data_IF_636142680099
#
_entry.id   IF_636142680099
#
_cell.length_a   1.000
_cell.length_b   1.000
_cell.length_c   1.000
_cell.angle_alpha   90.00
_cell.angle_beta   90.00
_cell.angle_gamma   90.00
#
_symmetry.space_group_name_H-M   'P 1'
#
loop_
_entity.id
_entity.type
_entity.pdbx_description
1 polymer ?
#
# COMPACT_ATOMS: atom_id res chain seq x y z
N UNK A 1 0.79 -28.65 11.06
CA UNK A 1 1.80 -27.58 11.30
C UNK A 1 2.33 -27.50 10.36
N UNK A 2 2.16 -26.31 9.61
CA UNK A 2 2.87 -26.39 8.16
C UNK A 2 4.46 -26.23 8.53
N UNK A 3 5.31 -26.59 7.48
CA UNK A 3 6.86 -26.42 7.91
C UNK A 3 7.39 -25.03 7.56
N UNK A 4 7.53 -24.35 8.57
CA UNK A 4 8.31 -23.00 7.89
C UNK A 4 9.38 -23.83 7.70
N UNK A 5 9.49 -23.14 6.13
CA UNK A 5 10.58 -23.71 4.92
C UNK A 5 11.74 -23.26 5.88
N UNK A 6 13.05 -23.64 5.62
CA UNK A 6 14.49 -23.50 6.28
C UNK A 6 14.51 -22.10 5.12
N UNK A 7 15.15 -21.20 6.50
CA UNK A 7 15.73 -20.22 5.57
C UNK A 7 16.40 -20.02 4.29
N UNK A 8 16.03 -18.86 3.29
CA UNK A 8 17.18 -19.07 2.02
C UNK A 8 18.12 -18.88 2.50
N UNK A 9 19.06 -18.53 3.57
CA UNK A 9 20.60 -18.40 3.98
C UNK A 9 20.93 -19.34 5.17
N UNK A 10 21.19 -20.10 5.25
CA UNK A 10 21.51 -21.28 5.75
C UNK A 10 22.53 -20.73 7.54
N UNK A 11 23.67 -19.79 7.22
CA UNK A 11 23.91 -18.99 7.67
C UNK A 11 23.54 -17.79 9.01
N UNK A 12 22.34 -17.90 7.79
CA UNK A 12 21.33 -17.23 8.82
C UNK A 12 20.06 -17.70 10.17
N UNK A 13 20.23 -19.18 9.86
CA UNK A 13 19.38 -19.77 10.46
C UNK A 13 19.09 -19.29 11.99
N UNK A 14 20.43 -18.83 12.58
CA UNK A 14 19.96 -18.30 13.86
C UNK A 14 19.75 -16.94 14.05
N UNK A 15 19.44 -16.32 13.30
CA UNK A 15 18.79 -15.08 13.60
C UNK A 15 16.80 -15.55 13.42
N UNK A 16 16.58 -16.34 13.00
CA UNK A 16 14.85 -16.69 12.59
C UNK A 16 14.63 -16.82 13.69
N UNK A 17 13.66 -15.84 14.39
CA UNK A 17 12.70 -15.96 15.16
C UNK A 17 11.72 -16.96 14.88
N UNK A 18 10.87 -17.64 16.11
CA UNK A 18 9.73 -18.90 16.34
C UNK A 18 8.90 -17.80 16.68
N UNK A 19 8.66 -16.78 16.99
CA UNK A 19 7.94 -16.07 17.92
C UNK A 19 7.29 -15.14 16.86
N UNK A 20 5.89 -15.58 16.44
CA UNK A 20 4.87 -15.05 15.69
C UNK A 20 4.64 -13.73 16.17
N UNK A 21 4.59 -13.33 17.30
CA UNK A 21 4.78 -11.51 17.55
C UNK A 21 5.41 -11.37 17.20
N UNK A 22 6.94 -11.85 17.83
CA UNK A 22 8.47 -10.93 16.71
C UNK A 22 7.99 -10.59 15.03
N UNK A 23 7.99 -11.57 14.38
CA UNK A 23 7.72 -11.79 13.03
C UNK A 23 6.87 -10.66 12.67
N UNK A 24 4.95 -10.60 13.56
CA UNK A 24 4.45 -9.69 12.36
C UNK A 24 4.66 -8.25 13.30
N UNK A 25 5.44 -7.78 14.97
CA UNK A 25 6.02 -6.91 14.68
C UNK A 25 7.18 -6.31 13.53
N UNK A 26 8.08 -7.14 13.58
CA UNK A 26 9.26 -6.54 12.49
C UNK A 26 8.45 -6.40 11.47
N UNK A 27 7.69 -7.12 10.66
CA UNK A 27 6.94 -7.18 9.65
C UNK A 27 6.10 -5.74 9.29
N UNK A 28 5.28 -5.42 10.43
CA UNK A 28 4.45 -4.44 10.71
C UNK A 28 5.56 -2.92 10.63
N UNK A 29 6.43 -3.40 11.18
CA UNK A 29 7.75 -1.87 11.46
C UNK A 29 8.28 -1.32 10.28
N UNK A 30 8.88 -2.70 9.53
CA UNK A 30 9.33 -2.49 8.01
C UNK A 30 7.94 -1.85 7.14
N UNK A 31 7.40 -2.48 7.12
CA UNK A 31 5.95 -2.48 6.24
C UNK A 31 5.69 -0.69 6.16
N UNK A 32 5.35 -0.52 7.35
CA UNK A 32 5.18 1.04 7.84
C UNK A 32 6.46 1.85 7.98
N UNK A 33 7.97 1.51 8.43
CA UNK A 33 8.78 2.39 7.13
C UNK A 33 8.65 2.64 6.16
N UNK A 34 8.94 1.72 5.46
CA UNK A 34 9.04 1.89 3.62
C UNK A 34 8.00 2.87 3.70
N UNK A 35 6.68 2.61 4.29
CA UNK A 35 5.24 3.53 3.85
C UNK A 35 5.56 4.69 3.95
N UNK A 36 6.36 5.18 5.07
CA UNK A 36 6.50 6.82 5.28
C UNK A 36 7.57 7.07 4.79
N UNK A 37 8.84 6.08 4.24
CA UNK A 37 9.96 6.75 3.83
C UNK A 37 9.62 7.21 2.39
N UNK A 38 8.63 6.17 1.00
CA UNK A 38 8.56 7.08 0.02
C UNK A 38 7.40 7.88 0.10
N UNK A 39 6.73 7.88 1.12
CA UNK A 39 5.43 9.28 1.17
C UNK A 39 6.12 10.49 1.88
N UNK A 40 7.00 10.86 2.84
CA UNK A 40 7.47 11.24 3.61
C UNK A 40 8.45 12.05 2.50
N UNK A 41 9.68 11.39 1.53
CA UNK A 41 10.36 11.86 0.83
C UNK A 41 9.66 12.51 -0.70
N UNK A 42 8.45 12.19 -0.54
CA UNK A 42 7.59 12.78 -1.90
C UNK A 42 7.21 14.00 -1.59
N UNK A 43 6.99 14.26 -0.43
CA UNK A 43 6.51 15.10 0.54
C UNK A 43 7.53 16.46 0.43
N UNK A 44 8.69 16.40 1.26
CA UNK A 44 10.13 16.65 0.99
C UNK A 44 10.46 17.50 -0.49
N UNK A 45 10.08 16.28 -1.89
CA UNK A 45 10.30 16.91 -3.15
C UNK A 45 9.14 18.08 -3.13
N UNK A 46 8.13 17.47 -3.00
CA UNK A 46 6.72 18.67 -2.73
C UNK A 46 7.59 19.94 -2.39
N UNK A 47 7.79 19.89 -1.38
CA UNK A 47 7.90 21.34 -0.41
C UNK A 47 9.55 21.78 -1.04
N UNK A 48 10.37 21.65 -1.50
CA UNK A 48 11.59 22.31 -1.66
C UNK A 48 12.01 21.90 -3.05
N UNK A 49 11.61 21.66 -4.17
CA UNK A 49 11.61 21.70 -5.49
C UNK A 49 10.55 23.04 -6.20
N UNK A 50 10.93 23.57 -7.03
CA UNK A 50 9.66 24.55 -7.70
C UNK A 50 8.75 24.62 -8.11
N UNK A 51 8.76 23.30 -8.54
CA UNK A 51 7.62 22.31 -8.99
C UNK A 51 6.81 21.87 -8.02
N UNK A 52 5.62 22.70 -7.86
CA UNK A 52 4.78 21.87 -6.75
C UNK A 52 3.59 21.23 -6.94
N UNK A 53 3.71 19.61 -7.57
CA UNK A 53 3.04 19.09 -7.77
C UNK A 53 2.26 17.77 -6.39
N UNK A 54 1.44 18.49 -6.45
CA UNK A 54 0.06 17.75 -5.29
C UNK A 54 -0.04 16.41 -5.94
N UNK A 55 -0.35 16.02 -6.94
CA UNK A 55 -0.43 14.94 -7.68
C UNK A 55 0.97 13.57 -7.19
N UNK A 56 2.14 13.79 -8.17
CA UNK A 56 2.97 13.21 -7.99
C UNK A 56 3.26 13.03 -6.01
N UNK A 57 3.00 13.83 -5.14
CA UNK A 57 3.12 13.48 -3.88
C UNK A 57 2.42 12.51 -3.44
N UNK A 58 0.98 12.32 -3.28
CA UNK A 58 -0.13 11.41 -3.07
C UNK A 58 0.10 10.34 -4.19
N UNK A 59 0.35 10.31 -5.46
CA UNK A 59 0.68 9.10 -5.96
C UNK A 59 1.56 8.43 -5.30
N UNK A 60 3.18 8.93 -5.12
CA UNK A 60 4.00 8.29 -4.08
C UNK A 60 3.50 7.87 -2.54
N UNK A 61 2.72 8.59 -1.90
CA UNK A 61 2.76 7.42 -1.02
C UNK A 61 1.56 6.47 -0.79
N UNK A 62 0.70 6.41 -2.31
CA UNK A 62 -0.07 5.17 -2.45
C UNK A 62 0.73 4.33 -2.77
N UNK A 63 2.00 4.79 -3.60
CA UNK A 63 3.11 3.30 -3.68
C UNK A 63 3.71 3.15 -2.53
N UNK A 64 4.35 3.99 -1.60
CA UNK A 64 4.60 3.31 -0.42
C UNK A 64 3.79 2.78 0.45
N UNK A 65 2.13 2.96 0.48
CA UNK A 65 1.40 1.98 1.28
C UNK A 65 1.31 0.61 0.42
N UNK A 66 1.54 0.72 -0.78
CA UNK A 66 1.60 -0.54 -1.65
C UNK A 66 2.91 -1.70 -1.30
N UNK A 67 3.75 -0.71 -1.33
CA UNK A 67 5.16 -1.40 -1.21
C UNK A 67 5.38 -2.04 0.40
N UNK A 68 4.46 -1.00 1.42
CA UNK A 68 4.66 -1.07 2.76
C UNK A 68 3.62 -2.63 2.96
N UNK A 69 2.39 -2.50 2.29
CA UNK A 69 1.42 -4.27 2.36
C UNK A 69 2.52 -5.18 2.19
N UNK A 70 3.40 -4.67 0.96
CA UNK A 70 3.79 -5.83 0.30
C UNK A 70 5.03 -6.84 0.87
N UNK A 71 5.92 -6.14 1.82
CA UNK A 71 6.66 -6.31 3.13
C UNK A 71 6.45 -6.87 4.06
N UNK A 72 4.84 -7.21 4.56
CA UNK A 72 4.42 -7.97 5.27
C UNK A 72 3.33 -8.63 5.16
N UNK A 73 2.95 -8.53 3.93
CA UNK A 73 2.02 -9.56 3.61
C UNK A 73 1.95 -10.66 3.61
N UNK A 74 3.13 -11.26 3.70
CA UNK A 74 3.43 -13.10 3.89
C UNK A 74 3.82 -13.36 5.37
N UNK A 75 3.78 -12.43 6.18
CA UNK A 75 4.03 -12.59 7.59
C UNK A 75 2.66 -11.88 8.60
N UNK A 76 2.45 -11.02 8.33
CA UNK A 76 2.05 -10.05 9.53
C UNK A 76 0.28 -9.75 8.61
N UNK A 77 0.45 -9.83 7.37
CA UNK A 77 -0.69 -9.73 6.48
C UNK A 77 -0.61 -7.74 6.24
N UNK A 78 0.64 -7.16 6.35
CA UNK A 78 0.66 -6.16 6.12
C UNK A 78 -0.50 -4.68 6.28
N UNK A 79 -0.44 -4.61 7.51
CA UNK A 79 -2.00 -3.91 7.84
C UNK A 79 -1.12 -2.36 7.99
N UNK A 80 0.22 -2.38 8.17
CA UNK A 80 0.42 -1.10 8.33
C UNK A 80 0.10 0.58 8.65
N UNK A 81 -1.09 0.39 9.39
CA UNK A 81 -1.70 0.87 9.61
C UNK A 81 -2.79 1.25 11.11
N UNK A 82 -2.62 1.52 12.20
CA UNK A 82 -3.31 1.27 13.62
C UNK A 82 -5.02 1.21 13.30
N UNK A 83 -5.33 1.64 12.21
CA UNK A 83 -7.05 1.65 11.63
C UNK A 83 -7.73 0.93 11.29
N UNK A 84 -6.36 -0.26 10.42
CA UNK A 84 -6.87 -1.74 9.41
C UNK A 84 -6.36 -2.41 10.78
N UNK A 85 -5.52 -2.60 11.54
CA UNK A 85 -5.76 -3.45 13.02
C UNK A 85 -6.83 -3.46 13.55
N UNK A 86 -6.98 -2.30 13.81
CA UNK A 86 -8.42 -2.08 15.00
C UNK A 86 -9.72 -3.01 14.21
N UNK A 87 -9.68 -2.36 12.91
CA UNK A 87 -11.22 -2.35 12.24
C UNK A 87 -11.15 -3.93 12.05
N UNK A 88 -10.04 -4.94 11.31
CA UNK A 88 -10.05 -6.21 11.55
C UNK A 88 -10.30 -6.76 12.88
N UNK A 89 -9.70 -6.50 13.81
CA UNK A 89 -9.82 -7.00 15.24
C UNK A 89 -11.60 -6.61 15.51
N UNK A 90 -11.96 -5.73 15.11
CA UNK A 90 -13.15 -5.65 15.50
C UNK A 90 -14.45 -6.78 14.85
N UNK A 91 -13.99 -7.41 13.65
CA UNK A 91 -14.87 -8.12 12.82
C UNK A 91 -14.17 -9.38 12.92
N UNK A 92 -13.41 -9.94 13.52
CA UNK A 92 -12.56 -11.12 13.82
C UNK A 92 -11.55 -11.56 12.83
N UNK A 93 -10.92 -10.86 12.05
CA UNK A 93 -10.22 -11.06 11.15
C UNK A 93 -8.79 -10.96 11.20
N UNK A 94 -8.77 -10.19 13.11
CA UNK A 94 -7.63 -10.13 13.66
C UNK A 94 -7.84 -10.44 15.08
N UNK A 95 -7.15 -11.46 15.88
CA UNK A 95 -7.27 -11.74 17.23
C UNK A 95 -6.63 -10.47 18.04
N UNK A 96 -7.79 -9.84 19.06
CA UNK A 96 -7.51 -8.59 19.37
C UNK A 96 -6.39 -8.76 20.42
N UNK A 97 -5.66 -10.01 20.77
CA UNK A 97 -4.16 -10.31 21.36
C UNK A 97 -3.00 -9.75 21.24
N UNK A 98 -3.22 -9.68 19.09
CA UNK A 98 -2.41 -9.60 18.46
C UNK A 98 -1.96 -8.20 18.38
N UNK A 99 -3.06 -7.07 18.54
CA UNK A 99 -3.38 -5.44 17.86
C UNK A 99 -1.74 -5.00 18.35
N UNK A 100 -2.03 -5.34 19.61
CA UNK A 100 -0.53 -4.25 20.76
C UNK A 100 0.54 -4.19 19.80
N UNK A 101 1.45 -5.59 19.67
CA UNK A 101 2.60 -5.24 18.95
C UNK A 101 2.46 -5.14 17.28
N UNK A 102 1.43 -5.19 16.76
CA UNK A 102 1.27 -4.55 15.65
C UNK A 102 1.16 -2.92 15.88
N UNK A 103 0.29 -2.28 15.96
CA UNK A 103 0.05 -0.65 16.72
C UNK A 103 1.94 -0.37 16.69
N UNK A 104 2.56 -1.19 18.17
CA UNK A 104 3.93 -0.80 18.61
C UNK A 104 4.72 -0.91 17.13
N UNK A 105 4.67 -1.96 16.37
CA UNK A 105 5.57 -1.82 15.14
C UNK A 105 5.31 -1.02 14.53
N UNK A 106 4.25 -0.66 13.91
CA UNK A 106 4.04 0.60 13.15
C UNK A 106 4.08 1.83 13.40
N UNK A 107 3.99 2.12 14.63
CA UNK A 107 4.91 3.43 15.16
C UNK A 107 5.84 3.47 15.61
N UNK A 108 6.59 2.25 15.67
CA UNK A 108 8.10 2.50 15.91
C UNK A 108 8.58 2.55 14.62
N UNK A 109 7.93 1.95 13.29
CA UNK A 109 8.64 1.60 12.13
C UNK A 109 8.64 3.21 11.62
N UNK A 110 6.99 4.19 11.69
CA UNK A 110 6.89 5.09 11.40
C UNK A 110 8.07 6.14 11.86
N UNK A 111 8.35 6.30 13.44
CA UNK A 111 9.09 7.04 14.21
C UNK A 111 10.69 7.19 13.16
N UNK A 112 11.08 5.28 13.56
CA UNK A 112 12.06 5.88 12.70
C UNK A 112 12.65 5.93 11.19
N UNK A 113 11.42 5.96 10.35
CA UNK A 113 11.43 6.45 8.63
C UNK A 113 11.40 8.42 9.11
N UNK A 114 10.56 8.72 9.72
CA UNK A 114 10.63 9.91 10.37
C UNK A 114 11.83 10.62 10.49
N UNK A 115 12.41 10.19 11.49
CA UNK A 115 13.67 10.59 12.01
C UNK A 115 15.09 10.21 10.47
N UNK A 116 14.99 9.53 9.75
CA UNK A 116 15.48 8.98 8.89
C UNK A 116 15.43 10.30 7.50
N UNK A 117 14.33 10.10 7.49
CA UNK A 117 14.03 11.42 6.21
C UNK A 117 13.99 12.87 7.05
N UNK A 118 13.99 13.41 7.98
CA UNK A 118 15.06 14.43 9.06
C UNK A 118 15.98 14.33 8.60
N UNK A 119 16.83 13.58 9.01
CA UNK A 119 18.23 13.85 8.66
C UNK A 119 18.93 13.95 7.03
N UNK A 120 18.14 13.05 6.56
CA UNK A 120 18.25 13.21 5.00
C UNK A 120 18.20 14.39 4.23
N UNK A 121 17.20 15.26 5.12
CA UNK A 121 16.55 16.21 4.12
C UNK A 121 16.93 17.50 5.12
N UNK A 122 17.93 17.27 6.12
CA UNK A 122 18.38 18.58 7.04
C UNK A 122 18.60 19.69 6.85
N UNK A 123 19.77 19.52 5.42
CA UNK A 123 20.62 20.84 4.57
C UNK A 123 19.25 21.42 3.93
N UNK A 124 18.12 21.12 3.27
CA UNK A 124 17.01 21.74 2.90
C UNK A 124 16.26 22.17 3.43
N UNK A 125 16.34 21.80 4.79
CA UNK A 125 14.87 22.14 5.95
C UNK A 125 15.78 23.78 6.04
N UNK A 126 17.23 23.26 6.48
CA UNK A 126 18.21 24.69 7.28
C UNK A 126 18.22 25.81 6.03
N UNK A 127 18.40 25.42 4.61
CA UNK A 127 17.78 26.51 3.58
C UNK A 127 16.60 27.19 3.75
N UNK A 128 15.76 27.01 4.08
CA UNK A 128 14.82 27.60 4.44
C UNK A 128 14.24 28.81 5.78
N UNK A 129 14.67 27.73 6.97
CA UNK A 129 14.22 27.67 8.21
C UNK A 129 15.49 28.36 8.94
N UNK A 130 16.52 28.31 8.37
CA UNK A 130 17.71 29.05 8.52
C UNK A 130 18.10 28.15 10.15
N UNK A 131 17.75 26.95 10.46
CA UNK A 131 18.12 25.99 11.24
C UNK A 131 17.08 26.46 12.32
N UNK A 132 16.10 27.59 12.43
CA UNK A 132 15.18 27.43 13.64
C UNK A 132 13.56 26.40 12.75
N UNK A 133 13.63 25.31 13.62
CA UNK A 133 12.49 24.71 13.45
C UNK A 133 11.24 25.51 14.03
N UNK A 134 10.44 25.24 12.82
CA UNK A 134 9.15 26.34 13.05
C UNK A 134 8.04 25.49 11.87
N UNK A 135 6.55 25.34 12.47
CA UNK A 135 5.49 24.16 12.00
C UNK A 135 5.04 25.48 11.12
N UNK A 136 4.53 26.86 11.27
CA UNK A 136 4.27 27.64 9.78
C UNK A 136 4.96 28.68 9.76
N UNK A 137 4.43 29.63 9.47
CA UNK A 137 5.44 30.69 8.64
C UNK A 137 5.89 31.08 7.58
N UNK A 138 6.71 31.86 6.97
CA UNK A 138 7.12 32.32 5.89
C UNK A 138 8.32 30.78 5.66
N UNK A 139 8.85 30.53 6.87
CA UNK A 139 9.81 29.66 6.92
C UNK A 139 9.58 28.74 7.53
N UNK A 140 8.15 27.93 7.71
CA UNK A 140 7.57 27.08 8.37
C UNK A 140 7.86 25.47 7.89
N UNK A 141 9.02 24.57 7.90
CA UNK A 141 9.08 23.59 7.54
C UNK A 141 8.55 22.17 8.55
N UNK A 142 7.86 22.56 9.23
CA UNK A 142 7.17 21.23 10.35
C UNK A 142 6.50 20.60 9.83
N UNK A 143 5.34 20.75 8.50
CA UNK A 143 4.74 19.85 7.65
C UNK A 143 5.36 19.03 7.11
N UNK A 144 6.13 18.97 7.14
CA UNK A 144 7.22 18.01 6.23
C UNK A 144 6.99 16.83 6.92
N UNK A 145 6.75 16.55 8.46
CA UNK A 145 6.86 15.17 9.34
C UNK A 145 5.33 14.93 9.66
N UNK A 146 4.50 15.60 9.76
CA UNK A 146 3.24 15.27 10.37
C UNK A 146 2.23 16.07 9.28
N UNK A 147 1.06 15.45 9.48
CA UNK A 147 -0.30 16.33 9.08
C UNK A 147 -1.03 17.47 9.87
N UNK A 148 -1.39 18.43 9.50
CA UNK A 148 -1.98 19.52 10.24
C UNK A 148 -3.13 20.05 9.40
N UNK A 149 -4.25 20.52 9.96
CA UNK A 149 -5.11 21.14 9.86
C UNK A 149 -5.26 22.53 8.03
N UNK A 150 -5.92 22.91 7.48
CA UNK A 150 -5.82 23.53 6.86
C UNK A 150 -6.22 25.33 7.41
N UNK A 151 -5.52 26.44 7.77
CA UNK A 151 -6.02 27.46 7.95
C UNK A 151 -7.09 27.98 8.48
N UNK A 152 -8.14 27.66 7.25
CA UNK A 152 -9.76 28.12 6.58
C UNK A 152 -10.44 27.20 6.98
N UNK A 153 -9.93 25.58 7.47
CA UNK A 153 -10.92 25.03 7.69
C UNK A 153 -11.29 24.83 9.06
N UNK A 154 -12.48 24.64 9.77
CA UNK A 154 -12.85 24.75 11.16
C UNK A 154 -11.99 22.77 11.73
N UNK A 155 -11.80 22.84 13.18
CA UNK A 155 -11.44 21.25 13.87
C UNK A 155 -13.07 20.94 13.33
N UNK A 156 -13.86 20.81 13.38
CA UNK A 156 -14.90 20.12 13.97
C UNK A 156 -15.50 19.78 12.15
N UNK A 157 -14.79 20.52 11.24
CA UNK A 157 -14.35 19.39 9.51
C UNK A 157 -13.52 19.27 9.14
N UNK A 158 -12.72 19.13 10.15
CA UNK A 158 -11.90 17.84 9.86
C UNK A 158 -11.61 16.94 10.50
N UNK A 159 -12.55 16.48 11.66
CA UNK A 159 -13.25 15.78 12.64
C UNK A 159 -14.18 14.75 11.49
N UNK A 160 -15.10 15.33 10.52
CA UNK A 160 -16.39 15.04 9.83
C UNK A 160 -15.17 13.96 8.46
N UNK A 161 -14.07 15.32 7.94
CA UNK A 161 -13.55 14.43 6.75
C UNK A 161 -12.53 13.44 7.33
N UNK A 162 -11.77 13.57 8.55
CA UNK A 162 -11.63 12.44 9.07
C UNK A 162 -12.08 10.97 8.90
N UNK A 163 -13.42 10.82 9.55
CA UNK A 163 -14.69 10.04 9.49
C UNK A 163 -14.73 9.69 7.95
N UNK A 164 -15.18 10.34 7.23
CA UNK A 164 -15.16 9.90 5.98
C UNK A 164 -14.34 9.71 5.29
N UNK A 165 -12.79 9.65 5.39
CA UNK A 165 -12.13 9.29 4.80
C UNK A 165 -11.32 7.60 5.36
N UNK A 166 -11.07 7.85 6.72
CA UNK A 166 -11.06 6.82 7.60
C UNK A 166 -11.87 5.83 7.04
N UNK A 167 -13.48 5.81 6.85
CA UNK A 167 -13.90 5.03 6.60
C UNK A 167 -14.62 4.61 4.91
N UNK A 168 -14.33 4.94 4.07
CA UNK A 168 -13.98 5.16 2.91
C UNK A 168 -12.55 3.86 2.51
N UNK A 169 -11.30 4.69 3.26
CA UNK A 169 -10.01 3.36 3.08
C UNK A 169 -10.91 2.58 3.56
N UNK A 170 -11.41 2.05 5.24
CA UNK A 170 -11.70 0.73 5.15
C UNK A 170 -12.74 0.10 4.66
N UNK A 171 -13.71 0.45 4.58
CA UNK A 171 -14.78 0.45 3.53
C UNK A 171 -14.32 -0.35 2.06
N UNK A 172 -13.53 0.69 1.47
CA UNK A 172 -12.74 -0.12 0.27
C UNK A 172 -11.43 -1.19 0.38
N UNK A 173 -10.81 -1.33 1.24
CA UNK A 173 -10.15 -2.39 1.64
C UNK A 173 -11.14 -3.44 1.69
N UNK A 174 -11.99 -3.81 2.82
CA UNK A 174 -12.84 -4.69 2.81
C UNK A 174 -13.55 -5.47 1.47
N UNK A 175 -14.17 -4.16 0.61
CA UNK A 175 -14.37 -4.66 -0.49
C UNK A 175 -13.12 -5.44 -1.32
N UNK A 176 -12.10 -4.94 -1.10
CA UNK A 176 -10.95 -5.22 -2.24
C UNK A 176 -10.43 -6.84 -1.68
N UNK A 177 -10.41 -6.90 -0.30
CA UNK A 177 -10.36 -8.35 0.23
C UNK A 177 -11.63 -9.42 -0.08
N UNK A 178 -12.07 -8.68 0.22
CA UNK A 178 -13.16 -9.89 -0.20
C UNK A 178 -13.56 -10.53 -1.41
N UNK A 179 -12.65 -12.29 -1.66
CA UNK A 179 -12.56 -13.12 -2.82
C UNK A 179 -14.21 -13.18 -3.24
N UNK A 180 -15.06 -13.16 -2.38
CA UNK A 180 -16.52 -13.16 -2.91
C UNK A 180 -17.03 -12.24 -3.79
N UNK A 181 -16.04 -10.75 -3.86
CA UNK A 181 -16.87 -9.93 -4.18
C UNK A 181 -15.54 -9.43 -5.63
N UNK A 182 -16.40 -9.99 -6.74
CA UNK A 182 -15.67 -9.52 -8.11
C UNK A 182 -14.64 -10.10 -8.55
N UNK A 183 -13.96 -11.22 -6.87
CA UNK A 183 -12.95 -12.26 -7.26
C UNK A 183 -11.14 -11.35 -7.62
N UNK A 184 -11.05 -10.55 -6.68
CA UNK A 184 -9.84 -9.87 -7.07
C UNK A 184 -8.58 -10.63 -7.23
N UNK A 185 -7.68 -10.52 -8.36
CA UNK A 185 -6.99 -11.40 -8.18
C UNK A 185 -5.78 -11.78 -7.83
N UNK A 186 -5.18 -12.29 -7.50
CA UNK A 186 -4.27 -13.21 -6.17
C UNK A 186 -2.98 -11.77 -6.39
N UNK A 187 -2.60 -10.76 -4.87
CA UNK A 187 -1.43 -10.68 -5.36
C UNK A 187 -1.58 -9.19 -5.44
N UNK A 188 -3.01 -9.06 -6.06
CA UNK A 188 -3.27 -7.52 -7.11
C UNK A 188 -4.28 -6.79 -5.86
N UNK A 189 -4.16 -7.28 -4.49
CA UNK A 189 -4.59 -6.50 -3.36
C UNK A 189 -3.72 -5.66 -2.82
N UNK A 190 -2.23 -5.67 -2.99
CA UNK A 190 -1.53 -3.84 -2.41
C UNK A 190 -1.96 -3.33 -3.05
N UNK A 191 -1.36 -3.30 -4.33
CA UNK A 191 -1.49 -2.20 -5.18
C UNK A 191 -3.40 -1.41 -5.59
N UNK A 192 -4.12 -2.60 -5.78
CA UNK A 192 -5.30 -1.91 -5.70
C UNK A 192 -5.71 -0.89 -4.75
N UNK A 193 -4.99 -1.29 -2.75
CA UNK A 193 -5.13 -0.72 -1.72
C UNK A 193 -4.22 0.64 -2.13
N UNK A 194 -3.11 0.51 -2.83
CA UNK A 194 -2.37 1.63 -3.24
C UNK A 194 -2.84 2.67 -4.09
N UNK A 195 -3.54 1.99 -4.88
CA UNK A 195 -4.30 2.94 -5.30
C UNK A 195 -4.94 4.11 -5.31
N UNK A 196 -6.06 3.07 -4.29
CA UNK A 196 -6.89 4.21 -3.50
C UNK A 196 -6.97 4.88 -2.87
N UNK A 197 -5.44 4.58 -2.25
CA UNK A 197 -5.02 5.68 -1.32
C UNK A 197 -4.22 6.76 -2.03
N UNK A 198 -3.91 6.89 -3.57
CA UNK A 198 -3.51 7.47 -3.91
C UNK A 198 -4.70 8.74 -3.96
N UNK A 199 -6.22 8.17 -4.72
CA UNK A 199 -7.39 8.83 -5.27
C UNK A 199 -7.63 9.51 -3.51
N UNK A 200 -7.58 8.91 -2.63
CA UNK A 200 -8.18 9.23 -1.68
C UNK A 200 -7.54 10.27 -0.81
N UNK A 201 -5.65 10.74 -1.10
CA UNK A 201 -5.00 11.52 -0.66
C UNK A 201 -5.51 12.53 -1.50
N UNK A 202 -5.44 12.64 -2.84
CA UNK A 202 -5.62 13.37 -3.92
C UNK A 202 -7.68 14.35 -3.31
N UNK A 203 -8.05 13.28 -3.38
CA UNK A 203 -9.95 14.21 -3.36
C UNK A 203 -10.00 14.33 -1.76
N UNK A 204 -9.27 14.17 -0.95
CA UNK A 204 -9.47 14.20 0.52
C UNK A 204 -8.18 15.48 1.24
N UNK A 205 -6.88 15.20 0.21
CA UNK A 205 -5.80 15.91 1.24
C UNK A 205 -5.86 17.81 1.80
N UNK A 206 -6.98 18.41 1.00
CA UNK A 206 -6.73 20.04 0.89
C UNK A 206 -7.58 19.92 2.85
N UNK A 207 -7.83 19.22 2.99
CA UNK A 207 -8.74 20.26 4.62
C UNK A 207 -7.75 19.15 5.48
N UNK A 208 -7.41 18.73 5.79
CA UNK A 208 -6.06 17.88 7.20
C UNK A 208 -5.69 16.99 6.46
N UNK A 209 -4.90 16.73 5.38
CA UNK A 209 -3.91 16.41 4.41
C UNK A 209 -4.01 14.91 4.74
N UNK A 210 -5.58 14.28 4.76
CA UNK A 210 -5.93 13.05 4.74
C UNK A 210 -5.07 11.92 5.67
N UNK A 211 -5.55 12.60 6.67
CA UNK A 211 -4.79 11.86 8.17
C UNK A 211 -5.25 10.77 8.70
N UNK A 212 -5.61 9.58 7.76
CA UNK A 212 -5.75 8.49 8.21
C UNK A 212 -5.37 7.04 8.62
N UNK A 213 -3.98 7.57 9.42
CA UNK A 213 -3.22 6.36 9.34
C UNK A 213 -2.57 7.63 10.94
N UNK A 214 -3.31 6.67 12.54
CA UNK A 214 -2.25 7.31 13.73
C UNK A 214 -0.70 6.99 13.36
N UNK A 215 -0.06 5.58 12.91
CA UNK A 215 1.25 5.46 12.80
C UNK A 215 2.01 6.43 12.30
N UNK A 216 1.39 7.01 10.94
CA UNK A 216 1.68 7.80 10.11
C UNK A 216 2.35 9.43 10.31
N UNK A 217 1.32 9.66 11.65
CA UNK A 217 1.47 10.91 12.18
C UNK A 217 1.96 11.31 13.74
N UNK A 218 1.13 10.54 14.56
CA UNK A 218 2.36 10.32 15.91
C UNK A 218 3.26 9.91 16.16
N UNK A 219 3.77 9.21 15.74
CA UNK A 219 5.28 9.51 16.14
C UNK A 219 6.27 10.63 15.10
N UNK A 220 6.06 10.71 14.02
CA UNK A 220 6.51 11.74 13.37
C UNK A 220 5.92 13.00 14.08
N UNK A 221 5.12 13.44 14.95
CA UNK A 221 4.98 14.49 15.40
C UNK A 221 5.82 14.44 17.02
N UNK A 222 5.69 13.47 17.59
CA UNK A 222 6.75 13.20 18.61
C UNK A 222 8.17 13.41 18.56
N UNK A 223 9.01 12.69 17.14
CA UNK A 223 9.64 13.05 16.69
C UNK A 223 10.12 15.07 16.11
N UNK A 224 8.72 15.59 15.67
CA UNK A 224 9.11 16.66 15.43
C UNK A 224 9.49 17.61 16.94
N UNK A 225 8.72 17.21 17.53
CA UNK A 225 8.52 17.83 18.89
C UNK A 225 10.26 17.84 20.03
N UNK A 226 11.04 16.94 19.48
CA UNK A 226 12.53 16.25 19.76
C UNK A 226 13.75 17.09 18.92
N UNK A 227 13.02 17.58 17.35
CA UNK A 227 14.48 17.75 16.48
C UNK A 227 14.29 19.38 16.67
N UNK A 228 13.72 20.14 17.22
CA UNK A 228 13.27 21.67 17.80
C UNK A 228 12.12 22.04 17.05
N UNK A 229 10.98 21.71 17.32
CA UNK A 229 9.40 21.94 16.87
C UNK A 229 9.09 22.54 17.97
N UNK A 230 9.05 21.74 18.93
CA UNK A 230 8.99 22.17 20.27
C UNK A 230 7.69 21.35 20.63
N UNK A 231 7.21 21.82 21.50
CA UNK A 231 5.47 21.59 22.32
C UNK A 231 4.66 21.72 21.14
N UNK A 232 4.62 23.26 20.19
CA UNK A 232 3.70 23.40 18.93
C UNK A 232 3.58 22.56 17.92
N UNK A 233 4.61 21.02 17.67
CA UNK A 233 3.64 20.44 16.79
C UNK A 233 2.82 19.26 17.26
N UNK A 234 2.22 19.63 18.87
CA UNK A 234 1.13 19.22 19.50
C UNK A 234 -0.18 20.11 19.39
N UNK A 235 1.08 21.45 19.79
CA UNK A 235 -0.08 22.28 20.29
C UNK A 235 -1.06 23.34 19.09
N UNK A 236 -0.24 23.11 17.94
CA UNK A 236 -1.23 23.63 16.83
C UNK A 236 -2.65 23.21 16.39
N UNK A 237 -3.52 24.26 16.48
CA UNK A 237 -5.02 24.25 17.52
C UNK A 237 -5.88 22.77 17.41
N UNK A 238 -4.84 22.51 18.64
CA UNK A 238 -5.02 21.42 19.36
C UNK A 238 -5.16 20.38 18.59
N UNK A 239 -4.90 19.98 17.03
CA UNK A 239 -5.46 19.48 16.63
C UNK A 239 -4.81 17.55 16.28
N UNK A 240 -3.96 17.64 17.16
CA UNK A 240 -2.89 16.05 17.05
C UNK A 240 -3.75 14.45 17.20
N UNK A 241 -5.00 15.40 18.37
CA UNK A 241 -5.87 13.89 18.94
C UNK A 241 -6.39 13.53 17.93
N UNK A 242 -6.92 14.58 16.78
CA UNK A 242 -8.04 14.26 15.36
C UNK A 242 -7.13 12.70 14.53
N UNK A 243 -5.77 13.16 14.49
CA UNK A 243 -5.27 12.02 13.67
C UNK A 243 -4.61 10.43 14.29
N UNK A 244 -4.86 10.68 15.68
CA UNK A 244 -4.76 9.92 16.70
C UNK A 244 -5.77 8.66 16.92
N UNK A 245 -6.94 9.63 16.87
CA UNK A 245 -8.11 8.98 17.67
C UNK A 245 -9.32 8.55 16.82
N UNK A 246 -9.34 9.69 15.66
CA UNK A 246 -10.81 10.02 14.99
C UNK A 246 -10.78 8.87 13.71
N UNK A 247 -9.84 8.68 13.17
CA UNK A 247 -9.66 7.23 11.95
C UNK A 247 -10.40 6.24 12.64
N UNK A 248 -9.84 5.94 13.90
CA UNK A 248 -10.43 4.49 14.40
C UNK A 248 -11.89 4.89 14.34
N UNK A 249 -12.12 5.53 14.72
CA UNK A 249 -14.35 5.67 14.56
C UNK A 249 -14.61 6.02 12.98
N UNK A 250 -14.03 6.29 12.21
CA UNK A 250 -14.12 6.29 11.02
C UNK A 250 -14.22 5.01 10.20
N UNK A 251 -12.91 4.28 10.58
CA UNK A 251 -12.75 3.27 9.96
C UNK A 251 -13.50 2.29 10.40
N UNK A 252 -14.03 2.07 11.45
CA UNK A 252 -15.23 1.07 12.39
C UNK A 252 -16.05 0.79 11.15
N UNK A 253 -16.90 2.26 11.07
CA UNK A 253 -18.02 2.74 10.89
C UNK A 253 -17.90 2.41 9.26
N UNK A 254 -16.53 2.24 8.10
CA UNK A 254 -16.25 1.99 6.93
C UNK A 254 -16.66 0.41 7.19
N UNK A 255 -15.77 -0.14 8.09
CA UNK A 255 -15.62 -1.62 8.01
C UNK A 255 -17.29 -2.59 8.28
N UNK A 256 -17.96 -2.35 9.10
CA UNK A 256 -19.32 -2.13 9.55
C UNK A 256 -20.54 -2.08 8.74
N UNK A 257 -19.87 -0.64 8.03
CA UNK A 257 -20.89 -0.56 6.83
C UNK A 257 -20.45 -1.48 5.70
N UNK A 258 -19.25 -2.05 5.52
CA UNK A 258 -19.36 -2.88 4.21
C UNK A 258 -19.89 -4.41 5.12
N UNK A 259 -19.79 -4.42 6.00
CA UNK A 259 -19.75 -6.42 6.60
C UNK A 259 -21.47 -6.06 6.50
N UNK A 260 -22.17 -5.21 6.81
CA UNK A 260 -23.59 -5.02 6.89
C UNK A 260 -24.53 -5.19 5.33
N UNK A 261 -23.96 -4.05 5.07
CA UNK A 261 -24.33 -3.33 3.93
C UNK A 261 -24.34 -4.28 2.55
N UNK A 262 -22.75 -5.22 2.65
CA UNK A 262 -22.83 -5.78 1.36
C UNK A 262 -22.10 -6.86 1.71
N UNK A 263 -20.91 -6.72 2.47
CA UNK A 263 -20.68 -9.22 3.12
C UNK A 263 -21.34 -9.47 3.52
N UNK A 264 -23.14 -9.48 4.49
CA UNK A 264 -23.55 -10.06 4.73
C UNK A 264 -24.85 -10.16 3.03
N UNK A 265 -24.72 -9.90 2.52
CA UNK A 265 -25.97 -9.57 1.03
C UNK A 265 -25.02 -10.35 -0.07
N UNK A 266 -23.73 -10.92 0.00
CA UNK A 266 -22.67 -11.39 -0.66
C UNK A 266 -23.22 -13.35 -0.30
N UNK A 267 -23.79 -13.98 -1.48
CA UNK A 267 -24.06 -15.56 -1.38
C UNK A 267 -22.47 -15.93 -1.11
N UNK A 268 -22.24 -17.26 -0.64
CA UNK A 268 -20.89 -18.21 -0.34
C UNK A 268 -21.04 -19.02 -2.17
N UNK A 269 -19.85 -18.50 -2.45
CA UNK A 269 -19.51 -18.88 -4.16
C UNK A 269 -19.95 -20.83 -3.31
N UNK A 270 -20.97 -20.80 -4.85
CA UNK A 270 -21.41 -22.74 -4.42
C UNK A 270 -19.91 -23.50 -4.40
N UNK A 271 -19.71 -23.88 -3.29
CA UNK A 271 -18.58 -24.81 -3.14
C UNK A 271 -18.68 -26.18 -4.62
N UNK A 272 -18.02 -26.34 -5.81
CA UNK A 272 -18.95 -27.17 -6.75
C UNK A 272 -18.40 -28.70 -5.83
N UNK A 273 -19.46 -29.39 -5.67
CA UNK A 273 -19.10 -30.64 -4.96
C UNK A 273 -19.48 -31.57 -6.18
N UNK A 274 -18.31 -32.00 -6.62
CA UNK A 274 -18.57 -33.07 -8.06
C UNK A 274 -17.51 -32.53 -8.95
N UNK A 275 -17.16 -33.28 -10.09
CA UNK A 275 -15.83 -33.33 -10.56
C UNK A 275 -16.64 -33.07 -12.18
N UNK A 276 -16.62 -31.60 -12.40
CA UNK A 276 -16.08 -31.50 -13.84
C UNK A 276 -15.19 -30.59 -14.01
N UNK A 277 -14.42 -31.45 -14.59
CA UNK A 277 -13.47 -31.21 -15.36
C UNK A 277 -14.16 -30.30 -16.90
N UNK A 278 -13.43 -29.02 -15.99
CA UNK A 278 -13.29 -27.78 -17.16
C UNK A 278 -11.69 -27.75 -17.93
N UNK A 279 -11.68 -28.29 -18.68
CA UNK A 279 -9.51 -27.83 -19.19
C UNK A 279 -9.72 -26.68 -19.97
N UNK A 280 -8.65 -25.49 -19.16
CA UNK A 280 -8.91 -24.38 -19.52
C UNK A 280 -7.89 -23.94 -20.05
N UNK A 281 -6.81 -25.23 -20.58
CA UNK A 281 -5.77 -25.15 -20.99
C UNK A 281 -5.27 -26.80 -21.71
N UNK A 282 -5.34 -27.20 -23.32
CA UNK A 282 -4.75 -28.44 -23.87
C UNK A 282 -3.25 -28.72 -23.75
N UNK A 283 -2.61 -28.22 -23.02
CA UNK A 283 -1.06 -28.57 -22.61
C UNK A 283 -0.63 -29.34 -21.47
N UNK A 284 -0.72 -30.63 -21.74
CA UNK A 284 0.14 -31.20 -21.34
C UNK A 284 -0.37 -32.62 -21.01
N UNK A 285 0.33 -34.11 -21.44
CA UNK A 285 -0.45 -35.03 -20.77
C UNK A 285 -0.06 -35.44 -19.57
N UNK A 286 -0.82 -35.52 -18.43
CA UNK A 286 -0.40 -36.39 -17.13
C UNK A 286 0.76 -37.36 -17.63
N UNK A 287 1.56 -36.98 -16.76
CA UNK A 287 2.63 -38.22 -16.40
C UNK A 287 2.10 -39.10 -15.40
N UNK A 288 1.26 -39.98 -15.97
CA UNK A 288 0.54 -41.32 -15.30
C UNK A 288 0.05 -42.15 -15.77
N UNK A 289 -0.29 -42.43 -17.21
CA UNK A 289 -0.39 -43.60 -17.94
C UNK A 289 0.79 -44.52 -18.56
N UNK A 290 0.93 -45.69 -17.66
CA UNK A 290 2.45 -46.87 -18.38
C UNK A 290 1.65 -46.65 -19.50
N UNK A 291 1.94 -46.39 -20.77
CA UNK A 291 1.63 -47.42 -22.18
C UNK A 291 2.88 -46.66 -23.41
N UNK A 292 3.31 -47.81 -23.75
CA UNK A 292 5.25 -47.73 -23.99
C UNK A 292 5.29 -46.96 -25.16
N UNK A 293 6.28 -46.60 -25.90
CA UNK A 293 7.11 -46.26 -27.13
C UNK A 293 7.53 -44.67 -27.39
N UNK A 294 8.60 -44.65 -27.31
CA UNK A 294 9.31 -43.80 -28.84
C UNK A 294 8.70 -42.20 -29.18
N UNK A 295 9.20 -41.20 -29.01
CA UNK A 295 9.34 -40.12 -29.50
C UNK A 295 9.77 -38.98 -28.98
N UNK A 296 11.14 -38.60 -29.81
CA UNK A 296 11.90 -37.48 -29.42
C UNK A 296 10.59 -36.14 -29.72
N UNK A 297 10.72 -34.61 -28.78
CA UNK A 297 9.92 -33.51 -29.32
C UNK A 297 10.96 -32.87 -28.98
N UNK A 298 11.33 -31.75 -30.02
CA UNK A 298 12.06 -30.33 -29.69
C UNK A 298 10.91 -28.90 -29.83
N UNK A 299 11.25 -28.15 -28.83
CA UNK A 299 10.34 -27.29 -28.34
C UNK A 299 10.47 -26.07 -29.66
N UNK A 300 9.62 -25.35 -30.12
CA UNK A 300 9.59 -24.48 -31.46
C UNK A 300 8.33 -23.71 -30.54
N UNK A 301 9.00 -22.35 -30.44
CA UNK A 301 7.95 -21.07 -29.71
C UNK A 301 7.34 -20.69 -31.35
N UNK A 302 6.20 -20.39 -31.27
CA UNK A 302 6.12 -19.49 -32.31
C UNK A 302 5.00 -19.14 -31.52
N UNK A 303 4.68 -17.20 -32.26
CA UNK A 303 4.07 -16.08 -31.85
C UNK A 303 2.58 -16.15 -32.10
N UNK A 304 1.66 -15.21 -31.11
CA UNK A 304 0.00 -14.97 -31.05
C UNK A 304 -0.20 -14.10 -31.91
N UNK A 305 -1.35 -14.29 -32.62
CA UNK A 305 -1.99 -13.18 -33.75
C UNK A 305 -3.09 -13.08 -32.90
N UNK A 306 -3.70 -11.91 -32.83
CA UNK A 306 -4.85 -11.08 -32.15
C UNK A 306 -5.39 -11.14 -33.26
N UNK A 307 -7.29 -11.58 -33.41
CA UNK A 307 -8.17 -11.36 -34.60
C UNK A 307 -8.96 -10.53 -33.71
N UNK A 308 -9.17 -9.02 -34.57
CA UNK A 308 -10.68 -7.75 -34.71
C UNK A 308 -11.40 -8.82 -35.65
N UNK A 309 -12.50 -8.83 -34.81
CA UNK A 309 -13.77 -8.74 -36.15
C UNK A 309 -15.24 -7.66 -36.20
N UNK A 310 -15.59 -7.73 -37.24
CA UNK A 310 -16.16 -6.70 -37.41
C UNK A 310 -17.60 -7.21 -37.64
N UNK A 311 -19.38 -6.97 -37.43
CA UNK A 311 -20.15 -7.13 -37.60
C UNK A 311 -20.91 -7.61 -38.31
N UNK A 312 -20.11 -7.89 -39.82
CA UNK A 312 -20.30 -8.67 -40.69
C UNK A 312 -19.92 -10.01 -41.14
N UNK A 313 -18.99 -10.50 -40.58
CA UNK A 313 -18.85 -11.69 -40.60
C UNK A 313 -17.78 -12.48 -41.46
N UNK A 314 -17.10 -12.28 -42.36
CA UNK A 314 -16.25 -12.86 -43.60
C UNK A 314 -14.60 -12.09 -43.10
N UNK A 315 -13.93 -13.07 -43.17
CA UNK A 315 -12.71 -13.62 -43.19
C UNK A 315 -11.92 -13.25 -44.21
N UNK A 316 -11.04 -12.35 -43.83
CA UNK A 316 -10.10 -12.62 -44.77
C UNK A 316 -8.42 -12.68 -44.38
N UNK A 317 -7.84 -13.58 -44.55
CA UNK A 317 -6.16 -14.28 -43.92
C UNK A 317 -5.18 -13.10 -44.62
N UNK A 318 -4.85 -11.99 -44.22
CA UNK A 318 -3.32 -11.59 -44.67
C UNK A 318 -1.85 -12.35 -44.11
N UNK A 319 -1.07 -12.71 -44.65
CA UNK A 319 0.23 -13.00 -44.18
C UNK A 319 1.22 -11.90 -43.56
N UNK A 320 1.84 -11.95 -42.64
CA UNK A 320 2.73 -11.16 -42.29
C UNK A 320 4.70 -10.96 -43.22
N UNK A 321 5.41 -10.78 -43.77
CA UNK A 321 6.60 -10.78 -44.00
C UNK A 321 7.34 -10.77 -43.06
N UNK A 322 8.13 -11.91 -42.81
CA UNK A 322 9.72 -11.87 -41.57
C UNK A 322 10.14 -10.96 -41.79
N UNK A 323 11.37 -11.11 -40.33
CA UNK A 323 12.57 -10.47 -40.22
C UNK A 323 13.64 -11.27 -40.25
N UNK A 324 14.70 -10.90 -40.91
CA UNK A 324 16.39 -11.18 -40.51
C UNK A 324 17.00 -9.79 -39.57
N UNK A 325 17.57 -10.59 -38.31
CA UNK A 325 18.38 -9.50 -37.89
C UNK A 325 20.00 -9.51 -38.68
N UNK A 326 20.60 -8.32 -38.97
CA UNK A 326 22.22 -7.51 -38.44
C UNK A 326 21.70 -6.18 -38.56
N UNK A 327 22.99 -5.76 -37.59
CA UNK A 327 24.07 -4.85 -38.22
C UNK A 327 23.18 -3.20 -38.38
N UNK A 328 23.75 -1.98 -37.28
CA UNK A 328 23.54 -0.83 -37.45
C UNK A 328 25.29 -0.48 -37.60
N UNK A 329 25.61 0.09 -38.44
CA UNK A 329 26.84 0.55 -39.01
C UNK A 329 25.97 1.90 -39.51
N UNK A 330 27.21 3.28 -39.12
CA UNK A 330 27.30 4.38 -39.87
C UNK A 330 26.99 4.48 -40.99
N UNK A 331 26.35 5.65 -41.53
CA UNK A 331 26.87 6.51 -42.55
C UNK A 331 25.90 7.54 -42.65
N UNK A 332 26.41 8.76 -42.84
CA UNK A 332 25.39 10.18 -42.97
C UNK A 332 24.70 9.83 -44.57
N UNK A 333 24.13 11.43 -44.80
CA UNK A 333 24.00 11.69 -46.14
C UNK A 333 22.28 11.59 -46.68
N UNK A 334 21.59 12.65 -46.78
CA UNK A 334 21.35 14.49 -47.33
C UNK A 334 20.52 14.61 -46.63
#
# INVERSE_FOLDING_TARGET
>A
MASAGNPPFPFLRKFVTKNEAVKEFLAEFLGTFILYMFGGASFAHYLFTAQKDVFAATFCWGIGVMLGIQTGAGVSGGHVNPIVTTSFASVGKLPWRKVPHYILGQHLGAFLASAILYFNYIDLLDSVDGGERQIFGKNGTGVLLTTYPNDHVHLSVCVFDTIICSGLLMFTIMVILDDRNANTTKGMHAFLIGIMVVALCWAYGANCMAAVNPARDFPARVLSALVGYGAESFMFRNFWWIPMFVPHLGGLIGTWLYVLCIGMHISKPQQKDGPEGVNLLPLAPRAGESTGNTGVYTVGLRSAVYHITDDRGTHANVASPGVPAANIIEEKIK
#
